data_IF_786590692605
#
_entry.id   IF_786590692605
#
_cell.length_a   1.000
_cell.length_b   1.000
_cell.length_c   1.000
_cell.angle_alpha   90.00
_cell.angle_beta   90.00
_cell.angle_gamma   90.00
#
_symmetry.space_group_name_H-M   'P 1'
#
loop_
_entity.id
_entity.type
_entity.pdbx_description
1 polymer ?
#
# COMPACT_ATOMS: atom_id res chain seq x y z
N UNK A 1 18.29 -4.28 20.20
CA UNK A 1 18.12 -4.04 18.62
C UNK A 1 17.20 -2.86 18.42
N UNK A 2 17.85 -1.81 17.75
CA UNK A 2 17.02 -0.44 17.21
C UNK A 2 16.69 -1.05 15.65
N UNK A 3 14.98 -0.98 15.05
CA UNK A 3 14.49 -0.85 13.88
C UNK A 3 13.45 -0.12 13.80
N UNK A 4 13.61 -0.43 12.58
CA UNK A 4 12.21 0.64 11.75
C UNK A 4 11.26 -0.11 10.56
N UNK A 5 10.10 0.37 10.53
CA UNK A 5 8.77 0.24 10.08
C UNK A 5 8.28 1.06 9.23
N UNK A 6 8.65 1.35 7.44
CA UNK A 6 8.47 2.65 6.82
C UNK A 6 6.89 2.02 6.33
N UNK A 7 5.68 2.53 6.51
CA UNK A 7 4.11 2.14 6.23
C UNK A 7 4.24 2.91 4.80
N UNK A 8 3.69 2.34 4.28
CA UNK A 8 2.49 3.04 2.70
C UNK A 8 1.32 3.07 2.95
N UNK A 9 0.58 3.60 3.22
CA UNK A 9 -0.87 3.65 3.58
C UNK A 9 -1.31 4.82 1.94
N UNK A 10 -3.03 4.04 1.31
CA UNK A 10 -3.69 4.79 0.42
C UNK A 10 -4.86 4.23 0.17
N UNK A 11 -5.86 4.83 1.21
CA UNK A 11 -7.32 4.27 1.08
C UNK A 11 -7.91 5.05 0.23
N UNK A 12 -8.71 4.39 -0.72
CA UNK A 12 -9.86 4.89 -1.38
C UNK A 12 -11.34 4.74 -0.37
N UNK A 13 -11.61 6.19 0.30
CA UNK A 13 -13.14 6.42 0.83
C UNK A 13 -12.72 7.02 2.68
N UNK A 14 -12.82 8.25 2.99
CA UNK A 14 -13.18 8.51 4.11
C UNK A 14 -12.69 8.83 4.98
N UNK A 15 -12.24 7.81 5.52
CA UNK A 15 -11.66 7.42 7.28
C UNK A 15 -10.46 7.31 7.61
N UNK A 16 -10.20 8.36 8.46
CA UNK A 16 -8.77 8.44 9.09
C UNK A 16 -8.48 7.71 10.36
N UNK A 17 -7.56 6.87 10.13
CA UNK A 17 -6.79 5.87 11.26
C UNK A 17 -6.07 7.17 12.05
N UNK A 18 -5.98 6.80 13.53
CA UNK A 18 -5.10 7.66 14.48
C UNK A 18 -4.90 7.10 15.09
N UNK A 19 -3.80 6.96 16.13
CA UNK A 19 -2.28 6.01 16.81
C UNK A 19 -2.38 6.86 18.04
N UNK A 20 -1.91 6.04 19.04
CA UNK A 20 -1.34 6.78 20.86
C UNK A 20 -1.22 5.67 21.36
N UNK A 21 -0.41 5.55 22.17
CA UNK A 21 -0.17 4.66 23.29
C UNK A 21 0.82 5.00 24.80
N UNK A 22 0.21 5.10 25.52
CA UNK A 22 1.33 5.27 26.66
C UNK A 22 2.10 5.02 27.47
N UNK A 23 3.80 5.13 27.34
CA UNK A 23 4.39 4.46 27.84
C UNK A 23 5.92 5.39 28.71
N UNK A 24 6.41 5.64 29.36
CA UNK A 24 7.75 6.35 29.88
C UNK A 24 8.80 5.70 30.67
N UNK A 25 10.13 5.82 29.56
CA UNK A 25 11.46 6.11 29.89
C UNK A 25 12.15 6.89 29.41
N UNK A 26 13.53 8.08 29.88
CA UNK A 26 14.03 8.72 28.99
C UNK A 26 15.55 7.59 28.46
N UNK A 27 15.88 8.26 27.51
CA UNK A 27 17.34 8.23 26.26
C UNK A 27 17.64 9.48 25.65
N UNK A 28 19.18 9.46 25.92
CA UNK A 28 19.46 10.78 25.03
C UNK A 28 20.83 10.09 23.87
N UNK A 29 20.37 10.72 22.86
CA UNK A 29 21.11 10.56 21.44
C UNK A 29 22.42 11.41 21.56
N UNK A 30 23.30 11.10 20.51
CA UNK A 30 24.40 12.03 19.68
C UNK A 30 24.30 11.19 18.10
N UNK A 31 24.60 11.92 17.54
CA UNK A 31 24.97 11.55 15.91
C UNK A 31 25.98 11.83 15.08
N UNK A 32 26.52 11.66 14.15
CA UNK A 32 27.86 10.92 13.35
C UNK A 32 27.34 11.40 11.93
N UNK A 33 28.04 12.06 11.28
CA UNK A 33 27.95 11.84 9.87
C UNK A 33 29.55 12.29 8.96
N UNK A 34 29.06 11.33 7.54
CA UNK A 34 30.50 10.69 6.97
C UNK A 34 30.36 11.26 5.87
N UNK A 35 31.20 12.45 4.87
CA UNK A 35 31.10 12.73 4.08
C UNK A 35 32.49 12.79 2.89
N UNK A 36 32.34 11.89 1.24
CA UNK A 36 33.41 12.08 0.71
C UNK A 36 32.93 12.85 -0.07
N UNK A 37 33.24 14.51 -0.34
CA UNK A 37 33.39 15.25 -1.26
C UNK A 37 34.26 15.11 -2.67
N UNK A 38 33.27 14.37 -3.55
CA UNK A 38 34.13 14.74 -5.03
C UNK A 38 33.28 16.35 -5.46
N UNK A 39 34.56 17.16 -5.99
CA UNK A 39 34.22 18.37 -6.36
C UNK A 39 35.08 18.12 -7.88
N UNK A 40 34.01 18.37 -8.94
CA UNK A 40 33.98 18.18 -10.23
C UNK A 40 34.74 19.33 -10.94
N UNK A 41 36.09 20.39 -10.55
CA UNK A 41 37.00 20.49 -11.20
C UNK A 41 37.22 19.95 -12.91
N UNK A 42 36.93 21.13 -13.90
CA UNK A 42 37.63 20.61 -15.07
C UNK A 42 38.40 20.93 -15.48
N UNK A 43 39.71 19.23 -15.31
CA UNK A 43 41.21 19.73 -15.96
C UNK A 43 40.83 17.23 -15.37
N UNK A 44 42.23 17.17 -16.64
CA UNK A 44 42.10 15.44 -16.57
C UNK A 44 43.64 14.99 -15.58
N UNK A 45 42.79 14.88 -14.53
CA UNK A 45 43.59 13.97 -13.67
C UNK A 45 43.01 13.62 -12.14
N UNK A 46 43.12 12.63 -11.74
CA UNK A 46 42.07 11.61 -10.43
C UNK A 46 43.08 12.45 -9.42
N UNK A 47 42.46 13.03 -8.09
CA UNK A 47 42.67 13.72 -7.17
C UNK A 47 42.03 12.66 -6.06
N UNK A 48 42.74 13.43 -5.17
CA UNK A 48 42.91 11.93 -3.87
C UNK A 48 41.36 12.90 -2.25
N UNK A 49 41.05 12.01 -2.61
CA UNK A 49 40.28 12.32 -1.02
C UNK A 49 40.88 12.57 0.22
N UNK A 50 40.56 13.94 0.96
CA UNK A 50 41.23 13.83 1.69
C UNK A 50 40.68 13.73 3.15
N UNK A 51 40.62 13.38 4.87
CA UNK A 51 39.83 13.29 5.39
C UNK A 51 40.16 14.81 6.17
N UNK A 52 38.45 15.42 7.25
CA UNK A 52 38.07 16.44 7.92
C UNK A 52 38.12 16.03 9.10
N UNK A 53 37.80 17.20 10.02
CA UNK A 53 37.53 17.10 11.60
C UNK A 53 36.03 17.05 12.00
N UNK A 54 35.61 16.07 12.94
CA UNK A 54 34.00 16.44 13.16
C UNK A 54 33.59 17.46 13.96
N UNK A 55 32.41 18.15 14.03
CA UNK A 55 31.48 19.04 14.86
C UNK A 55 30.77 18.40 15.38
N UNK A 56 30.18 18.64 16.61
CA UNK A 56 29.11 18.47 17.49
C UNK A 56 27.58 19.54 16.82
N UNK A 57 26.51 19.34 17.17
CA UNK A 57 25.65 20.09 17.33
C UNK A 57 24.60 19.13 18.29
N UNK A 58 23.34 19.90 18.63
CA UNK A 58 22.23 19.70 19.72
C UNK A 58 20.81 19.90 19.23
N UNK A 59 20.05 19.23 19.69
CA UNK A 59 18.47 19.83 19.36
C UNK A 59 18.01 19.74 20.94
N UNK A 60 16.88 21.03 20.78
CA UNK A 60 16.05 20.85 22.20
C UNK A 60 15.01 21.33 22.04
N UNK A 61 14.10 20.14 23.38
CA UNK A 61 13.04 20.11 23.31
C UNK A 61 11.95 20.30 24.05
N UNK A 62 10.68 20.33 24.81
CA UNK A 62 10.31 20.65 25.86
C UNK A 62 9.65 19.11 26.25
N UNK A 63 9.69 18.38 27.26
CA UNK A 63 9.06 17.28 27.45
C UNK A 63 7.49 17.76 27.42
N UNK A 64 7.00 16.23 26.89
CA UNK A 64 5.39 16.25 27.23
C UNK A 64 5.35 14.29 26.58
N UNK A 65 4.42 13.89 27.82
CA UNK A 65 4.62 12.20 27.67
C UNK A 65 3.95 12.05 26.07
N UNK A 66 4.97 10.64 25.79
CA UNK A 66 3.93 9.88 24.52
C UNK A 66 3.65 10.57 23.57
N UNK A 67 4.03 11.85 23.03
CA UNK A 67 3.64 12.57 21.90
C UNK A 67 4.80 13.10 21.01
N UNK A 68 4.97 12.36 19.77
CA UNK A 68 6.20 13.12 19.09
C UNK A 68 5.63 12.98 17.75
N UNK A 69 5.47 14.30 16.73
CA UNK A 69 5.34 13.74 15.10
C UNK A 69 5.93 15.26 14.49
N UNK A 70 7.05 14.73 13.56
CA UNK A 70 7.74 16.01 13.05
C UNK A 70 7.70 15.42 11.37
N UNK A 71 7.62 15.73 10.07
CA UNK A 71 8.34 15.83 9.03
C UNK A 71 9.70 16.49 8.76
N UNK A 72 10.73 15.60 8.70
CA UNK A 72 11.39 15.80 7.49
C UNK A 72 11.44 15.83 6.58
N UNK A 73 11.77 16.59 5.48
CA UNK A 73 11.68 16.72 4.14
C UNK A 73 12.67 15.81 3.59
N UNK A 74 12.06 15.15 2.61
CA UNK A 74 13.20 14.30 1.89
C UNK A 74 13.40 15.04 0.52
N UNK A 75 12.96 15.86 -0.19
CA UNK A 75 12.93 17.01 -1.50
C UNK A 75 12.72 18.73 -0.82
N UNK A 76 12.79 18.94 -1.67
CA UNK A 76 12.99 20.83 -1.98
C UNK A 76 10.84 20.99 -1.84
N UNK A 77 10.83 22.08 -1.17
CA UNK A 77 9.17 21.75 -1.24
C UNK A 77 8.88 22.15 -2.89
N UNK A 78 7.64 21.67 -3.24
CA UNK A 78 7.41 21.57 -4.33
C UNK A 78 6.72 23.08 -4.75
N UNK A 79 7.38 23.97 -4.57
CA UNK A 79 6.98 25.26 -5.65
C UNK A 79 7.03 24.97 -6.91
N UNK A 80 6.18 25.78 -7.58
CA UNK A 80 5.52 25.11 -9.05
C UNK A 80 6.75 25.23 -10.31
N UNK A 81 7.83 25.47 -9.86
CA UNK A 81 8.64 25.14 -11.76
C UNK A 81 9.68 23.07 -10.77
N UNK A 82 8.87 23.01 -9.64
CA UNK A 82 9.45 21.58 -9.35
C UNK A 82 8.54 20.39 -9.17
N UNK A 83 6.52 21.27 -9.57
CA UNK A 83 5.73 20.04 -9.51
C UNK A 83 5.76 19.47 -10.92
N UNK A 84 5.24 18.01 -10.51
CA UNK A 84 5.51 16.99 -11.55
C UNK A 84 7.01 16.52 -12.09
N UNK A 85 7.91 17.24 -11.69
CA UNK A 85 9.28 16.98 -11.89
C UNK A 85 9.70 15.96 -10.69
N UNK A 86 11.00 14.80 -11.04
CA UNK A 86 11.28 14.37 -9.57
C UNK A 86 11.91 14.85 -8.73
N UNK A 87 11.54 14.63 -7.41
CA UNK A 87 12.01 14.92 -6.30
C UNK A 87 13.94 15.04 -5.90
N UNK A 88 14.08 16.45 -6.07
CA UNK A 88 15.38 17.41 -5.53
C UNK A 88 15.70 16.72 -4.81
N UNK A 89 17.00 16.64 -4.25
CA UNK A 89 17.55 16.62 -2.60
C UNK A 89 17.80 17.86 -1.87
N UNK A 90 17.70 18.04 -0.98
CA UNK A 90 17.37 19.33 -0.27
C UNK A 90 18.70 20.17 -0.05
N UNK A 91 18.81 21.36 -0.57
CA UNK A 91 20.17 22.33 -0.04
C UNK A 91 20.04 22.10 1.22
N UNK A 92 21.28 22.47 1.96
CA UNK A 92 21.79 22.72 3.74
C UNK A 92 20.81 24.23 4.04
N UNK A 93 20.23 24.34 4.56
CA UNK A 93 19.58 25.08 5.42
C UNK A 93 20.13 25.99 6.84
N UNK A 94 19.74 27.15 7.13
CA UNK A 94 20.06 27.77 8.15
C UNK A 94 18.93 28.90 8.36
N UNK A 95 18.89 28.97 9.66
CA UNK A 95 19.85 28.68 10.97
C UNK A 95 19.78 27.26 11.40
N UNK A 96 21.12 26.86 11.79
CA UNK A 96 21.09 25.29 11.89
C UNK A 96 20.02 24.34 12.34
N UNK A 97 18.82 25.10 13.34
CA UNK A 97 18.13 24.24 13.82
C UNK A 97 16.50 25.02 13.02
N UNK A 98 16.13 23.91 12.40
CA UNK A 98 14.57 24.46 12.10
C UNK A 98 13.59 23.90 13.35
N UNK A 99 12.63 24.98 13.59
CA UNK A 99 11.62 24.61 14.27
C UNK A 99 10.58 23.97 13.24
N UNK A 100 10.03 22.42 13.32
CA UNK A 100 9.23 21.79 13.18
C UNK A 100 8.09 21.14 13.89
N UNK A 101 7.64 21.83 15.34
CA UNK A 101 6.81 21.47 16.19
C UNK A 101 5.47 21.38 15.25
N UNK A 102 5.37 22.16 14.05
CA UNK A 102 4.43 22.07 13.62
C UNK A 102 4.03 21.04 12.33
N UNK A 103 2.97 20.68 11.87
CA UNK A 103 2.53 19.62 10.87
C UNK A 103 2.53 20.41 9.56
N UNK A 104 3.92 19.90 8.47
CA UNK A 104 3.59 20.71 7.37
C UNK A 104 2.78 20.42 6.32
N UNK A 105 2.58 20.99 5.24
CA UNK A 105 1.70 20.66 4.46
C UNK A 105 1.50 19.43 3.73
N UNK A 106 0.59 18.96 3.34
CA UNK A 106 1.05 17.29 3.16
C UNK A 106 0.75 17.17 1.34
N UNK A 107 1.32 16.47 0.44
CA UNK A 107 0.82 16.61 -0.44
C UNK A 107 -0.87 16.69 -1.04
N UNK A 108 -0.89 17.30 -1.75
CA UNK A 108 -2.54 17.75 -2.35
C UNK A 108 -3.16 16.44 -2.59
N UNK A 109 -3.91 15.97 -1.04
CA UNK A 109 -4.65 14.67 -1.01
C UNK A 109 -5.77 14.92 0.27
N UNK A 110 -7.01 14.09 0.05
CA UNK A 110 -7.62 14.01 1.65
C UNK A 110 -6.57 13.26 2.47
N UNK A 111 -6.23 13.85 3.37
CA UNK A 111 -5.56 13.99 4.60
C UNK A 111 -5.37 12.61 4.99
N UNK A 112 -3.93 12.51 5.57
CA UNK A 112 -3.71 11.40 6.51
C UNK A 112 -1.45 11.95 7.14
N UNK A 113 -1.58 12.07 8.48
CA UNK A 113 0.10 12.59 8.88
C UNK A 113 0.70 11.40 9.48
N UNK A 114 2.07 10.90 8.86
CA UNK A 114 3.20 9.87 9.40
C UNK A 114 4.16 10.28 9.43
N UNK A 115 4.85 11.10 10.82
CA UNK A 115 6.50 11.04 10.95
C UNK A 115 6.79 10.38 12.25
N UNK A 116 8.39 10.21 12.52
CA UNK A 116 9.22 9.54 11.79
C UNK A 116 10.58 9.24 12.62
N UNK A 117 11.81 8.53 12.16
CA UNK A 117 12.47 7.69 13.25
C UNK A 117 14.17 7.77 13.20
N UNK A 118 14.54 7.67 14.03
CA UNK A 118 16.52 7.15 14.57
C UNK A 118 16.86 6.14 13.26
N UNK A 119 18.30 6.45 12.34
CA UNK A 119 18.42 6.07 10.91
C UNK A 119 18.73 3.87 11.67
N UNK A 120 17.84 3.55 11.32
CA UNK A 120 17.73 2.28 11.83
C UNK A 120 19.14 1.43 11.34
N UNK A 121 19.25 -0.01 11.72
CA UNK A 121 20.58 -0.76 11.10
C UNK A 121 19.36 -2.00 10.51
N UNK A 122 17.90 -2.01 10.87
CA UNK A 122 17.44 -3.28 10.28
C UNK A 122 15.94 -2.16 10.33
N UNK A 123 15.69 -2.07 8.15
CA UNK A 123 14.43 -1.56 7.97
C UNK A 123 13.42 -2.80 7.45
N UNK A 124 12.08 -2.56 7.95
CA UNK A 124 11.38 -3.50 7.10
C UNK A 124 10.45 -2.50 5.81
N UNK A 125 10.01 -3.04 5.07
CA UNK A 125 9.15 -1.93 4.14
C UNK A 125 7.65 -3.07 3.88
N UNK A 126 6.78 -2.32 4.59
CA UNK A 126 5.22 -2.70 4.49
C UNK A 126 4.30 -1.59 3.96
N UNK A 127 3.23 -2.22 3.26
CA UNK A 127 1.82 -1.20 3.12
C UNK A 127 1.13 -2.09 2.85
N UNK A 128 -0.05 -1.31 2.51
CA UNK A 128 -1.16 -2.01 2.48
C UNK A 128 -2.03 -1.32 1.20
N UNK A 129 -2.88 -2.01 0.46
CA UNK A 129 -3.69 -1.66 -0.38
C UNK A 129 -2.26 -0.82 -2.13
N UNK A 130 -2.73 0.16 -2.37
CA UNK A 130 -1.73 0.73 -2.95
C UNK A 130 -0.11 1.09 -2.65
N UNK A 131 -0.44 1.27 -1.55
CA UNK A 131 0.91 0.95 -0.49
C UNK A 131 1.50 -0.47 -0.80
N UNK A 132 0.78 -1.42 -0.72
CA UNK A 132 1.19 -2.73 -0.85
C UNK A 132 1.59 -3.27 -2.13
N UNK A 133 1.19 -2.40 -3.32
CA UNK A 133 1.48 -2.30 -4.47
C UNK A 133 3.27 -1.45 -4.42
N UNK A 134 3.31 -0.63 -3.77
CA UNK A 134 4.05 0.23 -3.60
C UNK A 134 5.44 -0.47 -2.62
N UNK A 135 5.09 -1.17 -2.08
CA UNK A 135 6.23 -2.08 -1.64
C UNK A 135 6.49 -3.25 -2.40
N UNK A 136 5.59 -3.89 -3.14
CA UNK A 136 5.77 -4.85 -4.23
C UNK A 136 6.56 -4.56 -5.30
N UNK A 137 6.47 -2.96 -5.82
CA UNK A 137 7.13 -2.37 -6.61
C UNK A 137 8.72 -2.44 -6.19
N UNK A 138 8.96 -1.53 -5.13
CA UNK A 138 10.17 -1.75 -4.51
C UNK A 138 10.97 -3.05 -4.28
N UNK A 139 9.87 -4.17 -3.82
CA UNK A 139 10.41 -5.25 -3.56
C UNK A 139 11.18 -6.35 -4.95
N UNK A 140 10.50 -5.80 -5.99
CA UNK A 140 10.23 -6.21 -7.40
C UNK A 140 11.72 -5.42 -7.94
N UNK A 141 12.32 -4.24 -7.23
CA UNK A 141 13.56 -3.65 -8.13
C UNK A 141 15.12 -4.03 -7.53
N UNK A 142 15.90 -4.86 -8.46
CA UNK A 142 16.97 -4.46 -8.16
C UNK A 142 17.58 -3.98 -7.29
N UNK A 143 17.29 -2.52 -7.70
CA UNK A 143 18.47 -1.32 -7.08
C UNK A 143 17.65 -1.04 -5.75
N UNK A 144 16.64 -1.14 -5.39
CA UNK A 144 15.88 -1.07 -4.30
C UNK A 144 16.43 -2.09 -2.76
N UNK A 145 17.15 -2.86 -3.21
CA UNK A 145 17.36 -4.41 -2.70
C UNK A 145 18.40 -4.21 -1.45
N UNK A 146 18.83 -2.42 -1.53
CA UNK A 146 20.02 -2.58 -0.53
C UNK A 146 19.36 -1.79 0.47
N UNK A 147 17.81 -1.28 0.25
CA UNK A 147 17.55 0.02 1.10
C UNK A 147 17.00 -0.61 2.36
N UNK A 148 16.08 -2.06 2.18
CA UNK A 148 15.21 -2.83 2.98
C UNK A 148 15.87 -4.43 3.37
N UNK A 149 15.73 -5.01 4.49
CA UNK A 149 15.93 -6.24 4.98
C UNK A 149 14.85 -7.12 4.92
N UNK A 150 14.20 -7.08 4.89
CA UNK A 150 12.37 -7.77 5.08
C UNK A 150 11.14 -6.40 4.20
N UNK A 151 9.94 -7.25 3.67
CA UNK A 151 8.76 -6.81 3.14
C UNK A 151 7.95 -7.23 3.86
N UNK A 152 6.69 -6.76 4.07
CA UNK A 152 5.64 -7.04 4.00
C UNK A 152 4.21 -6.24 3.25
N UNK A 153 3.57 -7.25 2.77
CA UNK A 153 2.70 -6.99 1.72
C UNK A 153 0.93 -7.89 1.47
N UNK A 154 0.16 -6.46 1.94
CA UNK A 154 -1.28 -6.65 2.56
C UNK A 154 -2.25 -5.81 1.89
N UNK A 155 -2.89 -7.00 1.73
CA UNK A 155 -3.96 -6.63 0.67
C UNK A 155 -3.93 -6.15 -0.73
N UNK A 156 -2.83 -6.52 -1.41
CA UNK A 156 -2.31 -5.88 -2.77
C UNK A 156 -3.59 -6.14 -3.76
N UNK A 157 -4.02 -4.99 -4.63
CA UNK A 157 -4.62 -5.57 -6.09
C UNK A 157 -3.72 -5.74 -6.92
N UNK A 158 -3.12 -6.94 -6.59
CA UNK A 158 -2.30 -7.99 -7.72
C UNK A 158 -2.35 -7.96 -9.33
N UNK A 159 -3.62 -7.87 -9.71
CA UNK A 159 -4.48 -8.16 -10.93
C UNK A 159 -4.80 -6.35 -11.36
N UNK A 160 -4.65 -5.56 -10.87
CA UNK A 160 -4.99 -3.71 -11.44
C UNK A 160 -4.13 -3.56 -12.37
N UNK A 161 -3.82 -3.36 -13.87
CA UNK A 161 -3.07 -3.21 -14.32
C UNK A 161 -2.31 -1.88 -14.15
N UNK A 162 -1.28 -1.71 -14.34
CA UNK A 162 -0.43 -0.69 -14.60
C UNK A 162 -0.48 -0.40 -15.85
N UNK A 163 -0.60 1.16 -16.33
CA UNK A 163 -0.66 1.80 -17.57
C UNK A 163 0.70 2.37 -18.15
N UNK A 164 0.98 1.47 -19.28
CA UNK A 164 1.64 2.25 -20.80
C UNK A 164 1.52 3.76 -20.39
N UNK A 165 2.36 4.59 -21.09
CA UNK A 165 2.43 5.96 -21.64
C UNK A 165 1.50 6.49 -22.54
N UNK A 166 0.87 5.38 -23.87
CA UNK A 166 0.00 5.52 -24.54
C UNK A 166 -1.06 5.31 -23.75
N UNK A 167 -1.77 4.55 -22.65
CA UNK A 167 -3.05 4.27 -21.95
C UNK A 167 -2.88 5.87 -21.13
N UNK A 168 -1.72 6.16 -21.03
CA UNK A 168 -2.37 7.18 -20.11
C UNK A 168 -2.12 8.89 -20.65
N UNK A 169 -2.21 8.89 -21.97
CA UNK A 169 -2.51 9.69 -23.27
C UNK A 169 -4.20 10.46 -22.55
N UNK A 170 -5.06 9.58 -22.48
CA UNK A 170 -6.37 9.66 -22.62
C UNK A 170 -6.80 10.53 -21.26
N UNK A 171 -6.76 10.15 -20.26
CA UNK A 171 -6.61 10.33 -18.69
C UNK A 171 -5.78 12.31 -18.52
N UNK A 172 -4.47 11.82 -19.36
CA UNK A 172 -3.80 13.38 -19.20
C UNK A 172 -4.70 14.56 -20.34
N UNK A 173 -4.88 13.91 -21.21
CA UNK A 173 -5.91 14.94 -22.21
C UNK A 173 -7.08 15.94 -21.28
N UNK A 174 -8.21 14.90 -20.89
CA UNK A 174 -9.25 14.97 -19.83
C UNK A 174 -8.77 16.12 -18.95
N UNK A 175 -7.62 15.75 -18.61
CA UNK A 175 -6.81 16.73 -17.39
C UNK A 175 -6.37 17.98 -18.13
N UNK A 176 -5.93 17.93 -18.81
CA UNK A 176 -5.69 19.49 -19.97
C UNK A 176 -6.87 20.10 -19.78
N UNK A 177 -8.17 19.64 -20.51
CA UNK A 177 -9.22 20.31 -20.73
C UNK A 177 -9.82 20.56 -19.40
N UNK A 178 -9.53 19.93 -18.31
CA UNK A 178 -10.14 20.19 -16.87
C UNK A 178 -9.81 21.14 -16.29
N UNK A 179 -8.63 21.78 -16.67
CA UNK A 179 -7.89 22.66 -16.67
C UNK A 179 -7.47 23.83 -17.26
N UNK A 180 -7.87 24.32 -18.42
CA UNK A 180 -7.95 24.93 -19.49
C UNK A 180 -6.87 25.09 -20.04
N UNK A 181 -5.71 23.94 -19.93
CA UNK A 181 -4.58 23.89 -20.20
C UNK A 181 -4.36 23.14 -21.79
N UNK A 182 -2.66 23.15 -22.32
CA UNK A 182 -2.92 22.70 -23.62
C UNK A 182 -2.16 21.43 -22.77
N UNK A 183 -2.22 20.10 -23.59
CA UNK A 183 -1.80 19.08 -23.50
C UNK A 183 -0.07 19.20 -23.35
N UNK A 184 0.67 18.67 -21.54
CA UNK A 184 1.84 19.01 -21.58
C UNK A 184 2.38 20.38 -21.92
N UNK A 185 1.97 21.22 -21.47
CA UNK A 185 2.09 22.65 -21.04
C UNK A 185 2.67 22.47 -19.38
N UNK A 186 3.23 21.97 -18.94
CA UNK A 186 3.68 21.92 -18.05
C UNK A 186 3.72 23.29 -17.37
N UNK A 187 3.98 24.33 -17.98
CA UNK A 187 3.69 26.17 -17.29
C UNK A 187 2.01 26.34 -16.82
N UNK A 188 1.16 26.05 -17.77
CA UNK A 188 -0.20 25.81 -17.02
C UNK A 188 -0.61 25.61 -16.29
N UNK A 189 -0.09 24.20 -15.83
CA UNK A 189 -0.61 23.32 -15.05
C UNK A 189 -0.12 23.14 -13.77
N UNK A 190 1.05 24.54 -14.04
CA UNK A 190 1.74 24.28 -12.52
C UNK A 190 1.42 26.06 -12.03
N UNK A 191 0.05 26.72 -12.68
CA UNK A 191 -0.46 27.70 -12.06
C UNK A 191 -1.64 27.66 -11.82
N UNK A 192 -2.25 26.11 -12.01
CA UNK A 192 -3.72 25.90 -11.29
C UNK A 192 -3.47 25.82 -9.92
N UNK A 193 -4.48 26.31 -9.14
CA UNK A 193 -4.49 25.73 -7.67
C UNK A 193 -4.50 23.73 -7.23
N UNK A 194 -4.16 23.70 -6.06
CA UNK A 194 -4.30 22.25 -5.10
C UNK A 194 -6.07 21.98 -5.54
N UNK A 195 -6.82 22.59 -5.51
CA UNK A 195 -8.12 22.93 -5.43
C UNK A 195 -8.47 22.06 -6.44
N UNK A 196 -8.25 22.91 -7.81
CA UNK A 196 -8.83 22.92 -9.02
C UNK A 196 -8.35 21.82 -10.27
N UNK A 197 -6.93 21.42 -9.75
CA UNK A 197 -6.39 20.21 -9.85
C UNK A 197 -7.53 18.73 -9.01
N UNK A 198 -7.42 18.79 -7.83
CA UNK A 198 -7.82 17.68 -6.95
C UNK A 198 -9.78 17.71 -7.94
N UNK A 199 -10.15 18.83 -8.47
CA UNK A 199 -11.46 18.98 -9.04
C UNK A 199 -11.77 18.52 -10.36
N UNK A 200 -10.44 18.44 -11.12
CA UNK A 200 -9.75 18.51 -12.43
C UNK A 200 -10.03 16.84 -12.48
N UNK A 201 -9.44 16.39 -11.40
CA UNK A 201 -9.21 14.75 -11.38
C UNK A 201 -10.29 14.21 -10.99
N UNK A 202 -11.40 14.41 -10.37
CA UNK A 202 -12.31 14.32 -9.55
C UNK A 202 -12.92 14.04 -10.80
N UNK A 203 -13.67 14.88 -11.41
CA UNK A 203 -14.22 14.67 -12.99
C UNK A 203 -13.65 13.91 -13.60
N UNK A 204 -12.07 13.87 -13.97
CA UNK A 204 -11.57 13.06 -14.91
C UNK A 204 -12.11 11.45 -14.52
N UNK A 205 -11.56 11.38 -13.42
CA UNK A 205 -11.90 9.73 -12.54
C UNK A 205 -13.38 9.53 -13.23
N UNK A 206 -14.40 10.40 -12.77
CA UNK A 206 -15.65 9.54 -13.03
C UNK A 206 -16.20 9.54 -14.63
N UNK A 207 -15.73 9.81 -15.35
CA UNK A 207 -15.20 9.60 -16.92
C UNK A 207 -14.79 7.97 -16.64
N UNK A 208 -13.49 8.15 -16.72
CA UNK A 208 -12.55 7.07 -16.48
C UNK A 208 -13.23 5.99 -16.09
N UNK A 209 -14.54 5.72 -14.94
CA UNK A 209 -14.82 4.70 -14.39
C UNK A 209 -15.80 4.25 -15.09
N UNK A 210 -16.87 5.42 -15.78
CA UNK A 210 -18.11 4.74 -16.74
C UNK A 210 -17.04 4.36 -17.96
N UNK A 211 -16.03 4.29 -18.38
CA UNK A 211 -15.66 4.02 -19.24
C UNK A 211 -14.76 2.24 -19.46
N UNK A 212 -14.03 2.33 -17.87
CA UNK A 212 -13.49 0.76 -17.57
C UNK A 212 -13.15 1.25 -15.83
N UNK A 213 -14.52 -0.28 -15.49
CA UNK A 213 -14.88 -0.20 -14.04
C UNK A 213 -13.70 -0.45 -13.77
N UNK A 214 -12.40 -1.58 -13.41
CA UNK A 214 -10.97 -1.59 -12.97
C UNK A 214 -10.79 -0.13 -12.40
N UNK A 215 -10.84 0.69 -13.14
CA UNK A 215 -9.96 2.21 -12.53
C UNK A 215 -11.12 2.81 -11.39
N UNK A 216 -12.02 2.12 -11.03
CA UNK A 216 -11.97 3.19 -9.56
C UNK A 216 -11.73 2.62 -8.78
N UNK A 217 -10.69 1.58 -8.27
CA UNK A 217 -9.95 1.04 -7.21
C UNK A 217 -8.58 2.26 -7.47
N UNK A 218 -8.31 2.41 -8.60
CA UNK A 218 -6.78 3.56 -8.90
C UNK A 218 -7.06 3.60 -9.80
N UNK A 219 -7.28 5.19 -10.55
CA UNK A 219 -7.68 6.19 -11.33
C UNK A 219 -6.18 6.29 -11.99
N UNK A 220 -5.36 6.70 -11.24
CA UNK A 220 -4.13 7.22 -10.84
C UNK A 220 -2.79 6.53 -10.17
N UNK A 221 -2.93 5.11 -11.05
CA UNK A 221 -1.50 4.18 -10.73
C UNK A 221 -0.57 4.74 -11.80
N UNK A 222 0.27 3.87 -11.19
CA UNK A 222 1.74 3.42 -11.94
C UNK A 222 1.86 3.70 -12.69
N UNK A 223 2.99 4.18 -13.67
CA UNK A 223 3.20 3.77 -15.11
C UNK A 223 4.26 3.19 -15.61
N UNK A 224 3.98 2.31 -16.28
CA UNK A 224 5.09 1.19 -16.91
C UNK A 224 6.31 2.22 -17.28
N UNK A 225 7.19 3.16 -16.64
CA UNK A 225 8.68 3.63 -16.74
C UNK A 225 9.70 3.05 -17.29
N UNK A 226 10.19 1.82 -16.79
CA UNK A 226 10.84 0.84 -17.56
C UNK A 226 12.00 1.62 -16.93
N UNK A 227 12.04 2.09 -15.06
CA UNK A 227 12.95 2.72 -14.19
C UNK A 227 12.96 2.13 -13.10
N UNK A 228 11.55 2.60 -12.58
CA UNK A 228 10.77 1.77 -11.30
C UNK A 228 10.10 0.70 -11.76
N UNK A 229 9.16 0.89 -12.42
CA UNK A 229 7.62 0.01 -12.92
C UNK A 229 8.17 -0.64 -14.40
N UNK A 230 8.89 -1.86 -14.54
CA UNK A 230 9.54 -2.49 -15.62
C UNK A 230 8.17 -3.46 -15.70
N UNK A 231 7.42 -3.05 -15.58
CA UNK A 231 6.28 -4.38 -15.82
C UNK A 231 4.90 -4.81 -15.17
N UNK A 232 4.12 -5.54 -15.25
CA UNK A 232 3.08 -5.73 -14.13
C UNK A 232 3.88 -6.38 -13.41
N UNK A 233 3.30 -6.53 -11.61
CA UNK A 233 3.36 -7.14 -10.74
C UNK A 233 3.37 -8.55 -11.29
N UNK A 234 2.77 -9.29 -11.65
CA UNK A 234 2.66 -10.74 -11.74
C UNK A 234 3.80 -11.02 -13.09
N UNK A 235 4.08 -10.37 -13.84
CA UNK A 235 5.11 -10.40 -15.01
C UNK A 235 6.60 -10.47 -14.54
N UNK A 236 6.31 -9.22 -13.52
CA UNK A 236 7.84 -9.08 -12.85
C UNK A 236 8.10 -10.09 -11.70
N UNK A 237 7.11 -10.53 -11.25
CA UNK A 237 7.27 -11.57 -9.57
C UNK A 237 7.71 -13.06 -10.51
N UNK A 238 7.14 -13.29 -11.71
CA UNK A 238 7.43 -14.32 -12.39
C UNK A 238 8.58 -14.77 -12.85
N UNK A 239 9.21 -13.34 -13.57
CA UNK A 239 10.72 -13.49 -14.07
C UNK A 239 12.03 -12.79 -13.18
N UNK A 240 11.47 -12.74 -12.20
CA UNK A 240 12.50 -12.09 -10.96
C UNK A 240 13.87 -12.97 -10.88
N UNK A 241 14.83 -12.45 -11.46
CA UNK A 241 16.15 -13.05 -11.93
C UNK A 241 17.40 -12.63 -10.60
N UNK A 242 17.10 -11.98 -9.43
CA UNK A 242 18.37 -11.62 -8.30
C UNK A 242 17.27 -12.42 -6.66
N UNK A 243 17.99 -12.39 -5.51
CA UNK A 243 17.54 -12.85 -4.41
C UNK A 243 16.96 -11.88 -4.06
N UNK A 244 15.66 -12.10 -3.65
CA UNK A 244 14.99 -11.46 -3.07
C UNK A 244 14.73 -11.21 -1.57
N UNK A 245 14.74 -10.09 -0.71
CA UNK A 245 14.37 -10.49 1.08
C UNK A 245 13.11 -11.27 1.23
N UNK A 246 13.23 -12.05 2.50
CA UNK A 246 11.77 -12.39 3.30
C UNK A 246 10.58 -11.31 2.84
N UNK A 247 9.73 -12.38 2.87
CA UNK A 247 8.77 -11.43 2.85
C UNK A 247 7.38 -11.97 3.75
N UNK A 248 6.46 -11.70 4.08
CA UNK A 248 5.03 -12.08 4.52
C UNK A 248 4.03 -10.95 3.55
N UNK A 249 3.11 -11.77 3.19
CA UNK A 249 2.06 -11.26 1.92
C UNK A 249 0.59 -12.04 2.42
N UNK A 250 -0.08 -11.36 2.34
CA UNK A 250 -1.42 -11.95 2.90
C UNK A 250 -2.86 -11.16 2.40
N UNK A 251 -4.47 -11.52 2.71
CA UNK A 251 -5.06 -10.52 2.03
C UNK A 251 -6.21 -10.55 3.11
N UNK A 252 -7.33 -9.73 3.30
CA UNK A 252 -8.74 -9.92 4.33
C UNK A 252 -9.23 -10.83 3.16
N UNK A 253 -10.45 -11.47 3.53
CA UNK A 253 -11.32 -12.43 3.03
C UNK A 253 -12.01 -11.96 2.36
N UNK A 254 -12.91 -10.66 2.60
CA UNK A 254 -13.79 -9.86 1.76
C UNK A 254 -13.60 -8.89 0.71
N UNK A 255 -12.18 -8.48 0.52
CA UNK A 255 -11.56 -7.52 0.00
C UNK A 255 -12.51 -6.78 -0.62
N UNK A 256 -13.01 -7.08 -1.29
CA UNK A 256 -13.77 -6.69 -2.53
C UNK A 256 -15.10 -5.63 -2.21
N UNK A 257 -15.80 -5.86 -1.05
CA UNK A 257 -17.12 -6.08 -0.83
C UNK A 257 -17.57 -4.83 -0.74
N UNK A 258 -16.56 -3.75 0.28
CA UNK A 258 -16.82 -2.30 0.02
C UNK A 258 -16.78 -1.68 -0.93
N UNK A 259 -16.13 -1.90 -2.07
CA UNK A 259 -15.97 -1.22 -3.23
C UNK A 259 -17.19 -1.68 -4.31
N UNK A 260 -17.41 -2.81 -3.87
CA UNK A 260 -18.53 -2.93 -4.79
C UNK A 260 -19.97 -2.32 -4.10
N UNK A 261 -20.21 -1.81 -3.06
CA UNK A 261 -21.56 -1.44 -2.68
C UNK A 261 -20.96 0.59 -2.70
N UNK A 262 -19.87 0.83 -2.69
CA UNK A 262 -19.75 2.11 -2.92
C UNK A 262 -19.54 2.47 -4.15
N UNK A 263 -19.90 1.44 -5.57
CA UNK A 263 -19.94 1.87 -6.75
C UNK A 263 -21.40 1.72 -7.13
N UNK A 264 -22.15 0.41 -6.91
CA UNK A 264 -23.09 0.20 -6.38
C UNK A 264 -24.08 0.19 -5.16
N UNK A 265 -24.37 1.49 -4.63
CA UNK A 265 -25.59 2.04 -3.45
C UNK A 265 -27.08 1.12 -3.71
N UNK A 266 -27.51 0.88 -5.04
CA UNK A 266 -28.57 -0.10 -5.66
C UNK A 266 -28.15 -1.28 -5.79
N UNK A 267 -29.13 -2.59 -5.56
CA UNK A 267 -28.68 -3.79 -5.89
C UNK A 267 -28.51 -3.85 -7.24
N UNK A 268 -27.91 -4.92 -7.50
CA UNK A 268 -27.47 -5.38 -9.04
C UNK A 268 -27.86 -6.68 -9.66
N UNK A 269 -28.55 -6.76 -10.44
CA UNK A 269 -29.67 -7.54 -10.92
C UNK A 269 -28.48 -8.19 -11.44
N UNK A 270 -28.96 -10.17 -11.68
CA UNK A 270 -28.29 -10.81 -12.89
C UNK A 270 -27.95 -10.91 -14.04
N UNK A 271 -28.86 -9.38 -14.95
CA UNK A 271 -28.36 -9.20 -16.19
C UNK A 271 -27.26 -8.27 -15.88
N UNK A 272 -27.48 -7.30 -15.12
CA UNK A 272 -26.25 -6.34 -15.06
C UNK A 272 -25.02 -6.60 -14.48
N UNK A 273 -25.25 -7.97 -13.96
CA UNK A 273 -23.71 -8.90 -13.23
C UNK A 273 -23.80 -9.85 -14.62
N UNK A 274 -24.02 -9.78 -15.61
CA UNK A 274 -23.41 -10.17 -16.67
C UNK A 274 -22.92 -9.95 -17.58
N UNK A 275 -23.57 -8.54 -17.93
CA UNK A 275 -23.09 -7.48 -18.40
C UNK A 275 -21.35 -6.79 -17.82
N UNK A 276 -21.52 -6.62 -16.81
CA UNK A 276 -20.62 -6.37 -15.94
C UNK A 276 -19.02 -7.69 -15.97
N UNK A 277 -19.80 -8.59 -16.33
CA UNK A 277 -19.01 -9.36 -16.50
C UNK A 277 -18.18 -9.67 -17.77
N UNK A 278 -18.82 -9.47 -18.81
CA UNK A 278 -18.32 -9.57 -20.41
C UNK A 278 -17.84 -8.05 -20.37
N UNK A 279 -17.81 -6.92 -19.55
CA UNK A 279 -17.18 -6.25 -19.78
C UNK A 279 -15.88 -6.02 -19.17
N UNK A 280 -15.67 -6.63 -18.16
CA UNK A 280 -14.29 -7.01 -18.11
C UNK A 280 -13.68 -8.13 -18.75
N UNK A 281 -14.14 -9.29 -18.33
CA UNK A 281 -13.62 -10.64 -18.47
C UNK A 281 -13.93 -11.13 -20.30
N UNK A 282 -14.18 -9.86 -20.70
CA UNK A 282 -14.96 -10.72 -22.53
C UNK A 282 -15.83 -11.86 -22.53
N UNK A 283 -15.18 -12.77 -23.42
CA UNK A 283 -15.75 -14.40 -23.96
C UNK A 283 -15.01 -15.24 -22.94
N UNK A 284 -14.27 -14.58 -22.26
CA UNK A 284 -14.09 -16.20 -20.97
C UNK A 284 -14.82 -15.92 -19.57
N UNK A 285 -16.07 -14.79 -20.21
CA UNK A 285 -16.65 -14.72 -19.08
C UNK A 285 -17.70 -16.15 -18.89
N UNK A 286 -17.66 -16.25 -20.13
CA UNK A 286 -18.82 -17.81 -20.20
C UNK A 286 -18.39 -18.85 -19.79
N UNK A 287 -17.61 -18.77 -19.37
CA UNK A 287 -16.55 -19.98 -18.17
C UNK A 287 -16.50 -19.12 -17.01
N UNK A 288 -16.95 -18.44 -16.59
CA UNK A 288 -16.86 -17.52 -15.18
C UNK A 288 -18.52 -17.90 -14.71
N UNK A 289 -19.33 -17.90 -15.65
CA UNK A 289 -20.65 -17.57 -14.85
C UNK A 289 -21.19 -19.11 -14.60
N UNK A 290 -20.44 -20.17 -15.57
CA UNK A 290 -20.83 -21.67 -15.26
C UNK A 290 -20.11 -21.95 -14.24
N UNK A 291 -18.70 -21.20 -13.77
CA UNK A 291 -18.68 -21.03 -11.78
C UNK A 291 -19.34 -20.76 -11.29
N UNK A 292 -19.31 -19.77 -11.08
CA UNK A 292 -20.49 -18.34 -10.46
C UNK A 292 -21.41 -17.64 -11.14
N UNK A 293 -22.83 -18.69 -11.19
CA UNK A 293 -23.72 -18.58 -11.81
C UNK A 293 -25.06 -17.71 -10.82
N UNK A 294 -25.68 -16.67 -11.40
CA UNK A 294 -26.62 -15.65 -10.44
C UNK A 294 -27.10 -16.41 -9.77
N UNK A 295 -27.45 -15.71 -8.41
CA UNK A 295 -28.23 -16.23 -7.50
C UNK A 295 -29.34 -15.70 -7.10
N UNK A 296 -29.85 -16.95 -8.09
CA UNK A 296 -31.46 -16.29 -8.39
C UNK A 296 -31.74 -14.87 -8.74
N UNK A 297 -32.86 -14.46 -8.88
CA UNK A 297 -33.36 -12.71 -9.21
C UNK A 297 -32.94 -11.97 -8.03
N UNK A 298 -32.20 -12.29 -7.15
CA UNK A 298 -31.94 -11.04 -6.12
C UNK A 298 -30.07 -10.31 -6.78
N UNK A 299 -29.97 -9.55 -5.60
CA UNK A 299 -28.90 -8.67 -5.44
C UNK A 299 -27.66 -9.50 -5.38
N UNK A 300 -26.64 -9.25 -6.64
CA UNK A 300 -25.72 -10.30 -7.29
C UNK A 300 -24.34 -9.43 -6.53
N UNK A 301 -24.43 -7.94 -5.71
CA UNK A 301 -23.74 -7.58 -5.23
C UNK A 301 -22.44 -8.49 -4.29
N UNK A 302 -22.87 -9.33 -3.67
CA UNK A 302 -22.15 -10.30 -2.92
C UNK A 302 -21.11 -11.02 -3.54
N UNK A 303 -22.02 -11.54 -4.90
CA UNK A 303 -21.25 -12.50 -5.71
C UNK A 303 -20.08 -11.87 -6.70
N UNK A 304 -20.29 -10.34 -6.96
CA UNK A 304 -19.65 -9.84 -7.76
C UNK A 304 -18.53 -9.24 -6.70
N UNK A 305 -18.68 -9.26 -5.15
CA UNK A 305 -17.67 -9.20 -3.97
C UNK A 305 -17.03 -10.46 -4.23
N UNK A 306 -17.60 -11.64 -4.27
CA UNK A 306 -16.47 -12.77 -4.19
C UNK A 306 -15.74 -12.52 -5.37
N UNK A 307 -16.48 -12.46 -6.88
CA UNK A 307 -15.50 -12.63 -7.74
C UNK A 307 -14.39 -11.15 -7.71
N UNK A 308 -14.62 -10.15 -7.01
CA UNK A 308 -13.39 -9.13 -7.29
C UNK A 308 -12.38 -9.31 -6.54
N UNK A 309 -12.74 -9.99 -5.19
CA UNK A 309 -12.33 -9.71 -4.26
C UNK A 309 -10.95 -11.35 -4.53
N UNK A 310 -11.32 -12.50 -4.96
CA UNK A 310 -10.42 -13.82 -5.63
C UNK A 310 -9.39 -13.28 -7.10
N UNK A 311 -10.37 -12.54 -8.04
CA UNK A 311 -9.89 -12.03 -9.12
C UNK A 311 -8.59 -10.84 -9.12
N UNK A 312 -8.68 -9.60 -8.26
CA UNK A 312 -8.03 -8.65 -7.87
C UNK A 312 -6.92 -9.13 -6.75
N UNK A 313 -7.13 -9.76 -5.67
CA UNK A 313 -6.24 -10.01 -4.89
C UNK A 313 -6.09 -11.08 -4.17
N UNK A 314 -6.95 -12.17 -3.89
CA UNK A 314 -6.69 -13.04 -2.98
C UNK A 314 -5.80 -14.22 -4.16
N UNK A 315 -6.30 -14.59 -5.49
CA UNK A 315 -5.86 -15.27 -6.14
C UNK A 315 -4.45 -15.24 -6.81
N UNK A 316 -4.22 -13.62 -6.94
CA UNK A 316 -3.39 -13.17 -8.01
C UNK A 316 -2.03 -13.11 -7.24
N UNK A 317 -2.40 -12.49 -5.19
CA UNK A 317 -1.83 -13.05 -4.30
C UNK A 317 -0.80 -14.60 -4.26
N UNK A 318 -1.43 -15.24 -4.24
CA UNK A 318 -1.47 -16.61 -4.35
C UNK A 318 -0.07 -16.34 -5.66
N UNK A 319 -0.13 -16.46 -6.44
CA UNK A 319 0.98 -16.49 -7.52
C UNK A 319 1.91 -15.81 -7.00
N UNK A 320 1.48 -14.27 -6.82
CA UNK A 320 2.80 -14.07 -6.16
C UNK A 320 3.63 -14.73 -4.91
N UNK A 321 2.75 -15.18 -3.60
CA UNK A 321 3.19 -16.01 -2.84
C UNK A 321 4.30 -17.37 -3.13
N UNK A 322 3.78 -17.88 -3.97
CA UNK A 322 4.45 -19.21 -4.77
C UNK A 322 5.48 -19.21 -5.44
N UNK A 323 5.92 -17.54 -5.72
CA UNK A 323 7.43 -17.21 -6.07
C UNK A 323 7.87 -16.76 -5.03
N UNK A 324 7.60 -16.16 -3.87
CA UNK A 324 8.20 -15.01 -2.64
C UNK A 324 7.90 -15.37 -1.28
N UNK A 325 6.98 -15.86 -0.62
CA UNK A 325 6.67 -15.69 0.41
C UNK A 325 7.67 -16.36 1.06
N UNK A 326 7.67 -15.89 2.03
CA UNK A 326 8.44 -16.77 3.69
C UNK A 326 7.43 -17.72 4.59
N UNK A 327 5.67 -16.07 4.85
CA UNK A 327 5.49 -16.39 5.27
C UNK A 327 3.93 -16.00 4.80
N UNK A 328 2.47 -16.72 4.90
CA UNK A 328 1.57 -15.99 4.50
C UNK A 328 0.19 -15.95 5.08
N UNK A 329 -0.71 -15.00 5.38
CA UNK A 329 -1.91 -14.92 6.05
C UNK A 329 -3.36 -14.77 5.57
N UNK A 330 -4.41 -15.00 5.58
CA UNK A 330 -5.65 -14.43 5.08
C UNK A 330 -6.02 -13.92 6.93
N UNK A 331 -7.20 -12.39 6.66
CA UNK A 331 -7.17 -12.23 7.62
C UNK A 331 -8.98 -12.14 7.77
N UNK A 332 -9.77 -12.68 8.69
CA UNK A 332 -11.32 -12.82 8.68
C UNK A 332 -11.89 -12.69 10.06
N UNK A 333 -10.88 -11.90 10.84
CA UNK A 333 -11.72 -11.26 11.56
C UNK A 333 -12.61 -10.42 11.71
N UNK A 334 -13.82 -10.53 11.73
CA UNK A 334 -14.70 -9.29 11.46
C UNK A 334 -14.99 -7.59 11.99
N UNK A 335 -14.57 -6.95 11.62
CA UNK A 335 -15.01 -5.82 11.79
C UNK A 335 -16.33 -4.91 12.64
N UNK A 336 -16.81 -5.38 13.60
CA UNK A 336 -18.02 -4.60 14.42
C UNK A 336 -17.98 -3.31 14.70
N UNK A 337 -18.69 -2.69 13.81
CA UNK A 337 -18.40 -0.88 13.92
C UNK A 337 -20.16 -0.57 14.57
N UNK A 338 -20.79 -1.11 14.93
CA UNK A 338 -22.27 -0.94 15.30
C UNK A 338 -22.96 -0.06 14.69
N UNK A 339 -23.11 -0.37 13.16
CA UNK A 339 -23.63 0.16 12.03
C UNK A 339 -23.47 1.68 11.43
N UNK A 340 -21.97 1.56 11.84
CA UNK A 340 -21.72 3.03 11.39
C UNK A 340 -21.02 3.18 10.20
N UNK A 341 -20.38 1.61 9.51
CA UNK A 341 -20.40 1.01 8.42
C UNK A 341 -21.46 0.54 7.36
N UNK A 342 -22.29 0.65 8.14
CA UNK A 342 -23.98 -0.03 7.31
C UNK A 342 -23.85 0.52 5.80
N UNK A 343 -23.71 1.49 5.59
CA UNK A 343 -23.95 1.85 4.24
C UNK A 343 -23.01 1.60 3.10
N UNK A 344 -21.60 0.73 3.60
CA UNK A 344 -20.95 0.38 3.11
C UNK A 344 -20.63 -1.37 3.10
N UNK A 345 -21.78 -1.87 3.50
CA UNK A 345 -22.15 -3.73 3.58
C UNK A 345 -21.14 -4.00 4.30
N UNK A 346 -19.83 -3.29 5.20
CA UNK A 346 -18.59 -3.71 5.61
C UNK A 346 -19.25 -4.08 7.02
N UNK A 347 -20.03 -3.81 7.88
CA UNK A 347 -20.43 -3.87 9.34
C UNK A 347 -20.57 -5.33 9.71
N UNK A 348 -20.00 -6.08 10.29
CA UNK A 348 -19.70 -7.07 11.02
C UNK A 348 -18.99 -8.62 9.91
N UNK A 349 -18.48 -7.79 8.72
CA UNK A 349 -17.56 -8.53 7.39
C UNK A 349 -16.07 -8.28 7.49
N UNK A 350 -15.54 -8.81 6.80
CA UNK A 350 -13.82 -8.09 7.23
C UNK A 350 -13.08 -7.78 5.49
N UNK A 351 -13.58 -6.28 5.59
CA UNK A 351 -13.39 -5.55 4.58
C UNK A 351 -11.61 -5.36 4.18
N UNK A 352 -11.68 -4.62 2.93
CA UNK A 352 -10.21 -4.07 2.75
C UNK A 352 -9.55 -2.86 3.56
N UNK A 353 -8.60 -3.41 4.25
CA UNK A 353 -8.23 -2.27 5.08
C UNK A 353 -8.46 -2.36 6.39
N UNK A 354 -9.50 -3.32 6.89
CA UNK A 354 -9.99 -3.62 8.45
C UNK A 354 -8.89 -4.39 9.04
N UNK A 355 -8.10 -4.71 8.60
CA UNK A 355 -7.00 -5.78 9.49
C UNK A 355 -5.75 -4.00 10.19
N UNK A 356 -5.84 -3.10 9.10
CA UNK A 356 -5.06 -1.70 9.64
C UNK A 356 -5.78 -1.31 10.78
N UNK A 357 -7.23 -1.30 11.09
CA UNK A 357 -8.08 -1.18 12.34
C UNK A 357 -7.48 -1.48 13.53
N UNK A 358 -7.36 -3.14 13.49
CA UNK A 358 -6.57 -4.09 14.62
C UNK A 358 -4.75 -3.82 14.84
N UNK A 359 -4.48 -3.37 13.77
CA UNK A 359 -3.11 -3.48 13.35
C UNK A 359 -2.36 -2.28 14.37
N UNK A 360 -3.11 -1.26 14.25
CA UNK A 360 -3.37 0.35 15.06
C UNK A 360 -3.50 0.62 16.02
N UNK A 361 -4.55 -0.50 16.75
CA UNK A 361 -5.66 0.27 17.72
C UNK A 361 -6.28 1.32 17.25
N UNK A 362 -7.17 1.71 16.50
CA UNK A 362 -7.27 3.04 15.52
C UNK A 362 -8.61 3.29 16.38
N UNK A 363 -8.29 5.04 17.36
CA UNK A 363 -9.12 5.54 18.19
C UNK A 363 -10.52 5.62 17.77
N UNK A 364 -10.99 5.50 16.53
CA UNK A 364 -12.52 5.43 16.25
C UNK A 364 -13.33 4.38 16.77
N UNK A 365 -12.41 2.96 16.80
CA UNK A 365 -13.34 2.11 17.10
C UNK A 365 -13.26 1.29 18.73
N UNK A 366 -14.38 1.13 19.58
CA UNK A 366 -14.22 0.70 20.70
C UNK A 366 -13.87 -0.75 20.85
N UNK A 367 -12.87 -1.30 21.16
CA UNK A 367 -12.11 -2.27 21.04
C UNK A 367 -12.94 -3.41 21.90
N UNK A 368 -13.64 -4.59 22.03
CA UNK A 368 -13.66 -5.91 22.98
C UNK A 368 -12.62 -6.35 23.07
N UNK A 369 -12.46 -6.94 24.50
CA UNK A 369 -11.63 -7.69 24.71
C UNK A 369 -11.04 -9.15 23.63
N UNK A 370 -12.05 -9.43 22.77
CA UNK A 370 -11.54 -10.21 21.24
C UNK A 370 -10.84 -9.46 20.53
N UNK A 371 -11.18 -8.30 20.18
CA UNK A 371 -10.52 -6.89 19.00
C UNK A 371 -9.19 -7.16 19.79
N UNK A 372 -9.00 -6.87 21.55
CA UNK A 372 -7.86 -6.63 21.55
C UNK A 372 -6.41 -8.08 21.61
N UNK A 373 -7.31 -9.15 21.73
CA UNK A 373 -6.49 -10.22 21.58
C UNK A 373 -5.92 -10.29 19.95
N UNK A 374 -6.81 -9.96 18.86
CA UNK A 374 -6.65 -10.13 17.81
C UNK A 374 -5.36 -9.06 17.56
N UNK A 375 -5.73 -7.68 17.86
CA UNK A 375 -4.52 -6.24 17.68
C UNK A 375 -2.76 -6.87 18.19
N UNK A 376 -3.08 -7.36 19.74
CA UNK A 376 -1.47 -7.45 20.06
C UNK A 376 -1.26 -8.75 19.29
N UNK A 377 -2.26 -9.58 18.97
CA UNK A 377 -1.24 -10.99 18.18
C UNK A 377 -0.69 -10.29 17.04
N UNK A 378 -1.67 -9.24 16.31
CA UNK A 378 -1.03 -8.82 14.48
C UNK A 378 0.12 -7.77 14.91
N UNK A 379 -0.14 -6.99 15.97
CA UNK A 379 0.88 -6.20 16.36
C UNK A 379 2.89 -6.93 16.80
N UNK A 380 2.14 -8.01 17.43
CA UNK A 380 3.43 -8.99 18.23
C UNK A 380 3.52 -9.50 16.98
N UNK A 381 2.87 -10.18 16.01
CA UNK A 381 3.97 -11.01 14.42
C UNK A 381 4.42 -10.02 13.52
N UNK A 382 4.30 -8.54 13.63
CA UNK A 382 4.21 -7.43 12.67
C UNK A 382 6.07 -6.98 13.07
N UNK A 383 5.58 -6.68 14.36
CA UNK A 383 6.98 -5.81 15.03
C UNK A 383 8.18 -7.11 15.55
N UNK A 384 7.39 -8.53 15.57
CA UNK A 384 8.50 -9.60 15.46
C UNK A 384 9.14 -9.46 14.61
N UNK A 385 8.94 -9.95 13.29
CA UNK A 385 9.43 -9.83 11.81
C UNK A 385 9.91 -8.89 11.40
N UNK A 386 9.85 -7.74 12.09
CA UNK A 386 10.84 -6.43 11.76
C UNK A 386 12.03 -6.55 12.36
N UNK A 387 11.69 -7.01 13.34
CA UNK A 387 13.14 -6.92 14.48
C UNK A 387 13.83 -8.08 13.45
N UNK A 388 13.37 -9.59 13.75
CA UNK A 388 14.23 -10.92 13.31
C UNK A 388 13.74 -11.72 11.88
N UNK A 389 12.99 -11.02 11.13
CA UNK A 389 12.84 -11.66 9.92
C UNK A 389 12.28 -13.61 10.05
N UNK A 390 11.54 -13.63 11.35
CA UNK A 390 10.59 -14.46 12.01
C UNK A 390 9.30 -13.73 12.46
N UNK A 391 8.07 -14.07 12.42
CA UNK A 391 7.35 -13.56 12.87
C UNK A 391 6.93 -14.06 14.65
N UNK A 392 7.68 -15.33 14.47
CA UNK A 392 7.11 -15.88 16.03
C UNK A 392 8.30 -15.82 17.25
N UNK A 393 9.31 -14.41 16.25
CA UNK A 393 10.13 -14.33 17.49
C UNK A 393 10.91 -12.39 17.46
N UNK A 394 11.47 -12.15 18.33
CA UNK A 394 11.82 -12.31 19.66
C UNK A 394 10.44 -12.56 20.56
N UNK A 395 9.29 -12.19 20.72
CA UNK A 395 8.16 -12.23 21.67
C UNK A 395 7.52 -13.70 21.58
N UNK A 396 7.53 -13.82 22.24
CA UNK A 396 6.69 -15.58 22.35
C UNK A 396 5.21 -15.22 21.55
N UNK A 397 4.63 -15.90 20.94
CA UNK A 397 3.03 -16.10 20.22
C UNK A 397 3.22 -16.72 21.01
N UNK A 398 1.21 -17.19 20.96
CA UNK A 398 0.41 -18.33 21.34
C UNK A 398 0.44 -19.39 19.94
N UNK A 399 0.00 -19.14 19.19
CA UNK A 399 0.39 -20.17 17.92
C UNK A 399 1.60 -19.64 17.23
N UNK A 400 2.24 -21.21 16.37
CA UNK A 400 3.14 -21.04 15.56
C UNK A 400 2.77 -20.47 14.05
N UNK A 401 3.21 -19.11 13.41
CA UNK A 401 2.84 -19.16 12.29
C UNK A 401 3.87 -20.25 11.30
N UNK A 402 3.59 -21.18 10.39
CA UNK A 402 4.39 -21.73 9.76
C UNK A 402 4.88 -21.07 8.11
N UNK A 403 6.37 -21.86 8.08
CA UNK A 403 6.85 -21.09 6.97
C UNK A 403 5.85 -21.10 5.71
N UNK A 404 5.57 -20.57 4.59
CA UNK A 404 5.46 -20.60 3.60
C UNK A 404 5.82 -21.84 2.54
N UNK A 405 5.24 -23.01 2.42
CA UNK A 405 5.86 -23.88 1.52
C UNK A 405 5.19 -23.91 0.24
N UNK A 406 5.78 -24.04 -0.56
CA UNK A 406 5.10 -24.33 -2.39
C UNK A 406 4.62 -25.84 -2.25
N UNK A 407 3.47 -25.93 -2.75
CA UNK A 407 2.79 -27.22 -3.16
C UNK A 407 2.36 -27.76 -0.99
N UNK A 408 2.56 -27.29 -0.24
CA UNK A 408 1.94 -27.56 1.38
C UNK A 408 2.04 -26.03 1.43
N UNK A 409 0.53 -25.00 1.23
CA UNK A 409 0.57 -23.78 1.42
C UNK A 409 0.07 -23.26 2.57
N UNK A 410 0.22 -23.20 3.74
CA UNK A 410 0.00 -23.76 4.89
C UNK A 410 -0.12 -21.95 5.28
N UNK A 411 -1.18 -21.32 5.89
CA UNK A 411 -1.37 -19.79 6.12
C UNK A 411 -1.81 -19.96 7.75
N UNK A 412 -1.42 -18.68 8.46
CA UNK A 412 -2.13 -17.98 9.11
C UNK A 412 -3.20 -17.43 9.16
N UNK A 413 -4.35 -18.27 9.37
CA UNK A 413 -5.85 -17.19 9.66
C UNK A 413 -6.05 -16.93 11.54
N UNK A 414 -6.21 -15.55 10.42
CA UNK A 414 -7.04 -14.35 11.57
C UNK A 414 -8.29 -13.70 11.57
N UNK A 415 -8.85 -15.01 13.13
CA UNK A 415 -9.70 -15.41 13.63
C UNK A 415 -9.87 -15.21 14.91
N UNK A 416 -10.59 -15.30 16.26
CA UNK A 416 -10.24 -15.62 17.31
C UNK A 416 -11.36 -16.81 17.64
N UNK A 417 -10.53 -17.85 17.77
CA UNK A 417 -9.10 -18.20 18.18
C UNK A 417 -8.45 -18.41 16.68
N UNK A 418 -7.26 -18.08 16.42
CA UNK A 418 -6.61 -18.62 15.34
C UNK A 418 -5.95 -19.81 14.83
N UNK A 419 -5.90 -19.70 13.61
CA UNK A 419 -5.77 -21.29 13.18
C UNK A 419 -4.69 -21.16 12.11
N UNK A 420 -4.19 -22.35 12.02
CA UNK A 420 -3.14 -22.46 10.98
C UNK A 420 -4.24 -23.32 9.65
N UNK A 421 -4.21 -22.70 8.66
CA UNK A 421 -4.90 -23.83 7.46
C UNK A 421 -4.31 -23.80 6.33
N UNK A 422 -4.59 -24.75 5.06
CA UNK A 422 -3.34 -24.87 3.86
C UNK A 422 -4.43 -24.65 2.55
N UNK A 423 -3.82 -24.34 1.55
CA UNK A 423 -4.17 -23.63 0.31
C UNK A 423 -5.37 -23.26 0.49
N UNK A 424 -4.94 -21.96 0.81
CA UNK A 424 -6.17 -20.73 0.94
C UNK A 424 -6.72 -20.57 -0.74
N UNK A 425 -8.18 -20.66 -0.62
CA UNK A 425 -9.62 -20.78 -1.77
C UNK A 425 -9.12 -22.11 -3.04
N UNK A 426 -8.24 -22.74 -2.84
CA UNK A 426 -7.49 -23.15 -3.96
C UNK A 426 -7.75 -23.87 -4.78
N UNK A 427 -9.55 -24.31 -4.84
CA UNK A 427 -10.11 -24.58 -6.48
C UNK A 427 -10.63 -23.48 -7.01
N UNK A 428 -11.36 -22.46 -6.10
CA UNK A 428 -11.23 -21.27 -7.06
C UNK A 428 -10.20 -20.07 -7.67
N UNK A 429 -9.15 -20.63 -6.62
CA UNK A 429 -7.92 -19.84 -7.39
C UNK A 429 -7.16 -20.86 -8.80
N UNK A 430 -7.06 -22.04 -8.55
CA UNK A 430 -6.93 -22.69 -9.40
C UNK A 430 -8.10 -22.56 -10.67
N UNK A 431 -9.40 -22.11 -10.66
CA UNK A 431 -9.99 -21.96 -11.68
C UNK A 431 -9.53 -20.83 -11.99
N UNK A 432 -9.52 -19.58 -11.34
CA UNK A 432 -8.86 -18.29 -11.84
C UNK A 432 -7.43 -18.17 -13.02
N UNK A 433 -6.63 -19.13 -12.14
CA UNK A 433 -5.25 -19.09 -12.86
C UNK A 433 -5.70 -19.77 -14.55
N UNK A 434 -6.40 -20.77 -14.72
CA UNK A 434 -6.71 -20.76 -16.14
C UNK A 434 -7.55 -19.82 -16.94
N UNK A 435 -8.21 -18.80 -16.25
CA UNK A 435 -8.63 -17.67 -16.70
C UNK A 435 -7.15 -16.61 -16.97
N UNK A 436 -6.82 -16.31 -15.83
CA UNK A 436 -6.01 -15.85 -16.09
C UNK A 436 -6.14 -13.93 -15.69
N UNK A 437 -5.32 -13.46 -15.07
CA UNK A 437 -5.57 -12.27 -14.60
C UNK A 437 -5.09 -10.76 -15.06
N UNK A 438 -5.29 -11.13 -16.46
CA UNK A 438 -4.61 -9.84 -17.17
C UNK A 438 -6.36 -9.88 -17.95
N UNK A 439 -6.56 -8.62 -18.02
CA UNK A 439 -7.87 -8.60 -19.24
C UNK A 439 -7.66 -8.85 -20.36
N UNK A 440 -8.84 -9.19 -20.73
CA UNK A 440 -9.39 -9.10 -22.03
C UNK A 440 -9.39 -7.54 -22.96
#
# INVERSE_FOLDING_TARGET
MKFSIIFYVTMFGGVGLSVGYPRSDPIVFKWYEDYASTEASPSNSPDKLTTTTPIWKTLDAPRKPSFFRQVFRNGHRVVSILLWNRPVPISKWAPSTINATEIPPACPQPACDVHDILCPKTITLFGQSAGAQSTALHFLTSDMQSFFQAAIIESSPMSVPFRTYAEYITPTVLLAEKLNCTIGDLACFRTASCQDIVAAQTAVNSMLTSLKLLLFFEPWLPVIDNMIVHGQLLDMVSNVSFTLKPLIIGTVTEEALGFIYDIWSTPVPPMLYAEIGLAIFGTKFLKIIERYPPEGSGDQRLLLARLATQWIFACPTRVFARKTATYSYAFGYPLQTNGTMNSSGCDGHTCHGDELVFLFESFWVNFTDADRRISQTLATYWTNYAKSKDPNQPVQVSLRWPKFIRGFEQYLYFQDPLQIQEDYLKDDCDFWDTIGYKKS
#
